data_IF_511254992974
#
_entry.id   IF_511254992974
#
_cell.length_a   1.000
_cell.length_b   1.000
_cell.length_c   1.000
_cell.angle_alpha   90.00
_cell.angle_beta   90.00
_cell.angle_gamma   90.00
#
_symmetry.space_group_name_H-M   'P 1'
#
loop_
_entity.id
_entity.type
_entity.pdbx_description
1 polymer ?
#
# COMPACT_ATOMS: atom_id res chain seq x y z
N UNK A 1 -1.54 -4.17 1.15
CA UNK A 1 -1.92 -5.08 -0.12
C UNK A 1 -1.35 -3.70 -1.46
N UNK A 2 -1.05 -4.86 -2.41
CA UNK A 2 -0.47 -3.71 -3.75
C UNK A 2 -1.13 -4.87 -4.46
N UNK A 3 -0.65 -4.51 -5.85
CA UNK A 3 -0.58 -5.24 -7.61
C UNK A 3 -1.47 -4.49 -8.26
N UNK A 4 -1.24 -4.67 -9.42
CA UNK A 4 -2.18 -4.36 -10.80
C UNK A 4 -3.52 -4.63 -10.64
N UNK A 5 -4.16 -5.34 -10.38
CA UNK A 5 -5.75 -5.69 -10.03
C UNK A 5 -6.44 -5.15 -10.06
N UNK A 6 -6.00 -3.55 -9.22
CA UNK A 6 -7.33 -2.87 -8.51
C UNK A 6 -6.63 -1.61 -8.16
N UNK A 7 -5.47 -1.58 -8.91
CA UNK A 7 -4.77 -0.01 -8.40
C UNK A 7 -4.33 -0.56 -6.62
N UNK A 8 -3.05 0.50 -6.46
CA UNK A 8 -2.74 0.61 -4.96
C UNK A 8 -3.70 1.03 -4.24
N UNK A 9 -4.07 0.42 -3.07
CA UNK A 9 -4.70 0.84 -2.06
C UNK A 9 -4.26 1.55 -0.95
N UNK A 10 -4.36 2.44 0.47
CA UNK A 10 -3.62 2.47 1.64
C UNK A 10 -2.23 3.60 1.24
N UNK A 11 -1.22 3.35 1.94
CA UNK A 11 -0.28 4.36 1.60
C UNK A 11 0.35 4.31 0.46
N UNK A 12 0.20 3.43 -0.64
CA UNK A 12 0.78 3.63 -1.79
C UNK A 12 -0.03 4.55 -2.55
N UNK A 13 -1.09 4.62 -2.62
CA UNK A 13 -2.23 5.28 -2.70
C UNK A 13 -2.25 6.69 -2.77
N UNK A 14 -1.88 6.90 -1.22
CA UNK A 14 -1.89 8.18 -1.09
C UNK A 14 -0.48 9.10 -1.18
N UNK A 15 0.71 8.31 -1.60
CA UNK A 15 1.58 8.68 -1.30
C UNK A 15 1.78 9.21 -3.74
N UNK A 16 1.10 8.20 -4.09
CA UNK A 16 0.89 8.92 -5.40
C UNK A 16 -0.48 9.89 -5.76
N UNK A 17 -1.41 10.20 -4.92
CA UNK A 17 -1.84 11.05 -4.87
C UNK A 17 -1.39 12.60 -4.67
N UNK A 18 -0.20 12.06 -3.56
CA UNK A 18 0.51 13.30 -3.11
C UNK A 18 1.13 13.93 -4.15
N UNK A 19 1.94 13.26 -4.96
CA UNK A 19 2.74 13.42 -6.62
C UNK A 19 1.61 14.32 -7.04
N UNK A 20 0.32 13.83 -7.30
CA UNK A 20 -0.74 14.70 -8.67
C UNK A 20 -1.02 15.44 -8.32
N UNK A 21 -1.19 15.73 -6.58
CA UNK A 21 -1.64 17.29 -6.05
C UNK A 21 -0.59 17.94 -6.10
N UNK A 22 0.29 17.73 -5.67
CA UNK A 22 1.61 18.65 -5.32
C UNK A 22 2.82 18.55 -6.06
N UNK A 23 3.07 17.68 -6.69
CA UNK A 23 4.41 17.69 -7.49
C UNK A 23 5.68 16.78 -6.80
N UNK A 24 5.14 16.25 -5.36
CA UNK A 24 6.39 15.90 -4.75
C UNK A 24 5.67 14.65 -3.77
N UNK A 25 6.61 13.53 -3.27
CA UNK A 25 6.28 12.64 -2.08
C UNK A 25 6.39 13.28 -0.62
N UNK A 26 5.50 13.55 0.14
CA UNK A 26 5.73 14.08 1.36
C UNK A 26 5.64 12.97 1.93
N UNK A 27 6.55 12.52 3.18
CA UNK A 27 7.22 11.85 4.09
C UNK A 27 7.06 12.63 5.05
N UNK A 28 7.09 11.65 6.78
CA UNK A 28 7.19 12.24 7.79
C UNK A 28 8.58 11.77 8.66
N UNK A 29 9.58 12.77 8.55
CA UNK A 29 10.79 12.30 9.50
C UNK A 29 10.30 11.44 10.74
N UNK A 30 11.83 10.68 10.61
CA UNK A 30 12.40 9.56 9.68
C UNK A 30 12.12 8.99 9.18
N UNK A 31 11.02 8.74 9.36
CA UNK A 31 10.30 7.24 8.18
C UNK A 31 10.94 6.12 8.21
N UNK A 32 11.80 5.84 9.58
CA UNK A 32 11.82 4.34 9.86
C UNK A 32 10.82 3.36 10.40
N UNK A 33 10.03 4.12 10.18
CA UNK A 33 8.76 2.97 10.74
C UNK A 33 8.16 2.25 9.64
N UNK A 34 7.59 0.85 10.30
CA UNK A 34 7.45 -0.12 9.05
C UNK A 34 6.44 -0.67 8.56
N UNK A 35 6.25 -0.38 7.65
CA UNK A 35 4.95 -1.11 6.95
C UNK A 35 5.17 -2.48 6.40
N UNK A 36 3.92 -3.55 6.06
CA UNK A 36 4.00 -5.02 6.29
C UNK A 36 3.24 -4.97 4.92
N UNK A 37 3.26 -5.25 3.54
CA UNK A 37 2.76 -5.88 2.76
C UNK A 37 2.78 -7.24 2.30
N UNK A 38 1.50 -7.42 1.63
CA UNK A 38 1.06 -8.48 0.79
C UNK A 38 1.04 -8.10 -0.58
N UNK A 39 1.26 -8.89 -1.77
CA UNK A 39 1.18 -8.56 -3.03
C UNK A 39 -0.46 -9.75 -3.01
N UNK A 40 -1.67 -8.93 -3.80
CA UNK A 40 -3.13 -9.42 -3.95
C UNK A 40 -2.94 -10.79 -4.73
N UNK A 41 -2.32 -11.23 -5.57
CA UNK A 41 -2.62 -12.88 -5.98
C UNK A 41 -1.46 -13.49 -4.89
N UNK A 42 -1.04 -13.25 -4.20
CA UNK A 42 -0.07 -14.06 -3.30
C UNK A 42 -1.38 -14.00 -2.05
N UNK A 43 -2.14 -12.87 -1.71
CA UNK A 43 -3.06 -13.06 -0.78
C UNK A 43 -4.19 -13.99 -1.11
N UNK A 44 -5.07 -13.92 -2.31
CA UNK A 44 -5.66 -14.64 -3.06
C UNK A 44 -5.19 -16.40 -3.18
N UNK A 45 -4.04 -16.37 -3.56
CA UNK A 45 -3.32 -18.46 -3.38
C UNK A 45 -3.70 -18.55 -2.05
N UNK A 46 -3.35 -17.43 -0.59
CA UNK A 46 -3.78 -17.99 1.05
C UNK A 46 -5.35 -18.06 0.77
N UNK A 47 -6.17 -17.24 0.17
CA UNK A 47 -7.73 -17.84 0.55
C UNK A 47 -7.83 -18.81 -0.46
N UNK A 48 -7.26 -19.12 -1.56
CA UNK A 48 -8.01 -20.66 -2.22
C UNK A 48 -6.80 -21.52 -0.86
N UNK A 49 -5.88 -21.67 -0.59
CA UNK A 49 -5.19 -22.54 0.53
C UNK A 49 -6.42 -22.58 1.52
N UNK A 50 -6.57 -21.78 2.13
CA UNK A 50 -7.36 -21.57 3.55
C UNK A 50 -9.04 -22.50 3.13
N UNK A 51 -9.58 -22.00 1.95
CA UNK A 51 -10.53 -22.68 1.55
C UNK A 51 -10.38 -24.01 1.30
N UNK A 52 -9.44 -24.70 0.97
CA UNK A 52 -9.30 -26.29 0.81
C UNK A 52 -9.05 -26.93 2.12
N UNK A 53 -8.75 -26.31 3.05
CA UNK A 53 -8.47 -26.93 4.63
C UNK A 53 -9.74 -27.02 5.17
N UNK A 54 -10.48 -27.78 5.06
CA UNK A 54 -11.78 -27.44 5.93
C UNK A 54 -11.54 -27.62 7.74
N UNK A 55 -10.53 -28.08 8.12
CA UNK A 55 -9.98 -28.80 9.09
C UNK A 55 -9.56 -27.24 9.96
N UNK A 56 -9.04 -26.67 8.89
CA UNK A 56 -8.04 -26.00 9.62
C UNK A 56 -9.19 -24.69 10.47
N UNK A 57 -8.95 -23.92 11.32
CA UNK A 57 -9.49 -22.96 12.20
C UNK A 57 -8.19 -21.85 12.83
N UNK A 58 -8.74 -20.50 12.97
CA UNK A 58 -8.50 -19.57 13.55
C UNK A 58 -8.11 -18.31 12.29
N UNK A 59 -7.13 -17.08 13.00
CA UNK A 59 -6.65 -16.33 12.17
C UNK A 59 -5.34 -16.43 11.10
N UNK A 60 -5.37 -16.01 10.33
CA UNK A 60 -3.85 -16.08 9.58
C UNK A 60 -3.65 -14.94 9.01
N UNK A 61 -2.64 -14.39 9.23
CA UNK A 61 -1.74 -13.17 8.64
C UNK A 61 -0.74 -13.30 7.58
N UNK A 62 -1.09 -12.17 6.43
CA UNK A 62 -0.76 -12.21 4.44
C UNK A 62 0.34 -11.81 4.92
N UNK A 63 1.59 -11.82 5.22
CA UNK A 63 2.76 -10.73 5.19
C UNK A 63 3.90 -11.17 4.37
N UNK A 64 4.26 -10.30 3.25
CA UNK A 64 5.27 -11.13 2.68
C UNK A 64 6.63 -9.71 2.46
N UNK A 65 6.54 -9.14 2.89
CA UNK A 65 7.59 -7.59 2.95
C UNK A 65 7.25 -6.77 4.33
N UNK A 66 8.19 -6.26 4.81
CA UNK A 66 7.99 -5.19 5.84
C UNK A 66 9.32 -4.48 5.58
N UNK A 67 8.87 -2.93 5.20
CA UNK A 67 10.16 -2.61 4.55
C UNK A 67 9.58 -0.94 5.31
N UNK A 68 10.48 0.03 5.28
CA UNK A 68 10.64 1.78 5.56
C UNK A 68 9.68 2.26 5.12
N UNK A 69 9.01 2.95 5.82
CA UNK A 69 7.76 3.87 4.90
C UNK A 69 9.36 4.97 4.04
N UNK A 70 9.91 5.39 4.19
CA UNK A 70 10.69 6.29 3.60
C UNK A 70 11.30 5.60 2.00
N UNK A 71 11.86 4.09 2.39
CA UNK A 71 11.98 3.47 1.44
C UNK A 71 10.95 3.25 0.23
N UNK A 72 9.68 3.20 0.20
CA UNK A 72 8.65 3.09 0.10
C UNK A 72 8.23 4.21 -1.00
N UNK A 73 8.21 5.56 0.19
CA UNK A 73 8.08 7.18 -0.46
C UNK A 73 9.39 7.28 -1.77
N UNK A 74 10.29 6.40 -1.36
CA UNK A 74 11.75 6.96 -2.31
C UNK A 74 11.28 6.02 -3.36
N UNK A 75 10.90 4.92 -3.74
CA UNK A 75 10.08 3.98 -4.61
C UNK A 75 9.31 5.04 -5.89
N UNK A 76 7.85 5.07 -4.51
CA UNK A 76 7.33 5.39 -5.53
C UNK A 76 7.90 7.15 -6.17
N UNK A 77 8.61 7.93 -5.25
CA UNK A 77 9.29 9.15 -6.40
C UNK A 77 10.11 8.68 -7.11
N UNK A 78 10.78 7.87 -7.80
CA UNK A 78 10.99 7.27 -8.64
C UNK A 78 10.29 6.55 -10.17
N UNK A 79 9.04 5.60 -9.27
CA UNK A 79 8.39 5.41 -10.09
C UNK A 79 7.51 6.52 -11.06
N UNK A 80 7.11 7.78 -10.05
CA UNK A 80 6.69 9.07 -10.85
C UNK A 80 7.86 9.81 -11.49
N UNK A 81 8.79 9.19 -11.42
CA UNK A 81 9.83 10.33 -12.07
C UNK A 81 10.40 11.29 -11.34
N UNK A 82 10.35 11.53 -10.25
CA UNK A 82 11.15 12.82 -9.25
C UNK A 82 12.50 12.21 -9.21
N UNK A 83 12.73 11.23 -9.48
CA UNK A 83 14.54 10.65 -9.19
C UNK A 83 14.57 10.06 -7.71
N UNK A 84 13.61 9.89 -6.64
CA UNK A 84 13.47 9.45 -5.45
C UNK A 84 13.64 10.49 -4.59
N UNK A 85 13.64 11.81 -4.92
CA UNK A 85 13.28 12.93 -3.55
C UNK A 85 11.78 12.56 -3.37
N UNK A 86 12.43 13.20 -1.79
CA UNK A 86 11.00 13.17 -0.65
C UNK A 86 11.10 14.26 0.03
N UNK A 87 10.07 15.19 0.35
CA UNK A 87 9.73 16.52 1.13
C UNK A 87 9.13 15.67 2.34
N UNK A 88 10.58 15.89 3.46
CA UNK A 88 10.13 15.94 4.84
C UNK A 88 9.04 16.85 6.06
N UNK A 89 7.79 16.45 6.07
CA UNK A 89 7.13 17.30 6.79
C UNK A 89 6.98 16.81 8.30
N UNK A 90 6.40 17.75 9.10
CA UNK A 90 6.02 17.18 10.39
C UNK A 90 4.11 16.74 10.50
N UNK A 91 4.03 16.23 11.63
CA UNK A 91 2.83 15.51 11.51
C UNK A 91 1.48 16.26 11.30
N UNK A 92 1.52 17.37 12.09
CA UNK A 92 0.60 18.45 11.40
C UNK A 92 0.30 18.50 9.51
N UNK A 93 1.11 19.11 9.54
CA UNK A 93 1.42 19.34 8.03
C UNK A 93 0.94 17.66 7.25
N UNK A 94 1.28 16.81 7.53
CA UNK A 94 0.89 15.11 6.97
C UNK A 94 -0.48 15.20 6.93
N UNK A 95 -1.15 14.77 8.36
CA UNK A 95 -2.65 15.31 8.26
C UNK A 95 -3.04 16.11 7.94
N UNK A 96 -3.55 17.67 7.61
CA UNK A 96 -3.82 18.51 6.95
C UNK A 96 -3.29 17.84 5.34
N UNK A 97 -2.51 17.41 4.86
CA UNK A 97 -2.57 16.98 3.76
C UNK A 97 -2.79 15.77 2.90
N UNK A 98 -3.27 14.86 4.16
CA UNK A 98 -4.03 13.33 3.86
C UNK A 98 -5.19 12.95 4.73
N UNK A 99 -5.41 13.72 5.52
CA UNK A 99 -6.60 13.90 7.02
C UNK A 99 -6.44 13.29 7.81
N UNK A 100 -7.19 12.49 8.43
CA UNK A 100 -7.46 11.30 9.01
C UNK A 100 -6.97 9.77 9.25
N UNK A 101 -7.27 9.40 8.19
CA UNK A 101 -6.68 8.05 8.06
C UNK A 101 -5.33 8.40 7.42
N UNK A 102 -4.76 9.41 6.49
CA UNK A 102 -3.64 9.20 6.26
C UNK A 102 -2.59 9.34 7.18
N UNK A 103 -2.72 9.87 8.51
CA UNK A 103 -2.44 9.49 10.01
C UNK A 103 -2.00 8.47 10.02
N UNK A 104 -2.53 7.60 10.25
CA UNK A 104 -2.49 6.12 10.74
C UNK A 104 -1.28 5.59 9.53
N UNK A 105 -1.98 5.77 8.52
CA UNK A 105 -1.16 5.41 7.56
C UNK A 105 0.92 5.68 7.23
N UNK A 106 1.16 6.48 7.77
CA UNK A 106 2.42 7.40 7.81
C UNK A 106 2.91 7.46 9.33
N UNK A 107 2.08 7.15 10.26
CA UNK A 107 2.74 6.61 11.55
C UNK A 107 2.86 5.65 12.13
N UNK A 108 2.14 4.51 11.45
CA UNK A 108 2.16 2.92 12.24
C UNK A 108 3.10 2.16 12.02
N UNK A 109 3.53 1.54 12.83
CA UNK A 109 4.51 0.81 12.79
C UNK A 109 4.47 -0.75 12.58
N UNK A 110 3.60 -0.84 11.33
CA UNK A 110 3.23 -2.27 11.75
C UNK A 110 4.08 -3.33 11.11
N UNK A 111 4.37 -4.21 11.73
CA UNK A 111 5.44 -5.30 11.72
C UNK A 111 4.59 -6.34 11.71
N UNK A 112 4.22 -7.54 10.90
CA UNK A 112 3.58 -8.39 10.82
C UNK A 112 4.14 -9.78 10.32
N UNK A 113 4.15 -11.15 10.76
CA UNK A 113 4.86 -12.42 10.44
C UNK A 113 3.80 -13.16 9.82
N UNK A 114 3.58 -13.81 8.80
CA UNK A 114 3.00 -15.18 7.70
C UNK A 114 3.30 -16.63 8.55
N UNK A 115 4.12 -16.40 9.29
CA UNK A 115 4.78 -17.89 9.67
C UNK A 115 3.43 -18.84 9.79
N UNK A 116 2.69 -18.51 10.41
CA UNK A 116 1.40 -19.51 11.15
C UNK A 116 0.77 -20.23 9.56
N UNK A 117 0.78 -18.71 9.04
CA UNK A 117 0.14 -19.36 7.31
C UNK A 117 1.41 -20.26 6.50
N UNK A 118 2.24 -20.34 6.64
CA UNK A 118 3.49 -21.02 5.96
C UNK A 118 3.43 -22.57 6.56
N UNK A 119 2.68 -22.30 7.61
CA UNK A 119 3.29 -23.66 8.48
C UNK A 119 2.03 -24.84 8.53
N UNK A 120 0.75 -23.87 8.59
CA UNK A 120 -0.53 -24.91 8.72
C UNK A 120 -1.00 -25.24 7.44
N UNK A 121 -0.79 -24.30 6.38
CA UNK A 121 -1.27 -23.93 5.08
C UNK A 121 -0.25 -24.84 4.18
N UNK A 122 1.04 -24.10 4.34
CA UNK A 122 1.91 -24.46 3.18
C UNK A 122 1.83 -23.37 2.18
N UNK A 123 1.15 -21.93 2.85
CA UNK A 123 1.45 -20.74 1.93
C UNK A 123 2.94 -20.45 1.63
N UNK A 124 2.53 -20.52 0.35
CA UNK A 124 4.47 -19.69 -0.83
C UNK A 124 4.66 -18.16 -0.98
N UNK A 125 4.30 -17.53 -0.76
CA UNK A 125 4.34 -16.07 -1.74
C UNK A 125 5.51 -16.08 -2.67
N UNK A 126 5.10 -15.62 -3.76
CA UNK A 126 6.15 -15.78 -4.73
C UNK A 126 6.41 -14.56 -5.67
N UNK A 127 5.19 -13.72 -5.11
CA UNK A 127 5.21 -12.29 -6.24
C UNK A 127 6.53 -11.61 -5.52
N UNK A 128 7.37 -10.58 -6.40
CA UNK A 128 7.70 -9.38 -6.30
C UNK A 128 7.18 -8.60 -5.20
N UNK A 129 8.71 -8.38 -3.94
CA UNK A 129 8.01 -7.45 -3.54
C UNK A 129 7.94 -6.15 -3.69
N UNK A 130 7.33 -5.11 -2.47
CA UNK A 130 6.48 -3.98 -2.75
C UNK A 130 7.78 -2.49 -3.58
N UNK A 131 9.23 -2.97 -3.03
CA UNK A 131 9.99 -2.10 -3.55
C UNK A 131 10.16 -2.27 -5.02
N UNK A 132 10.59 -3.85 -5.65
CA UNK A 132 10.66 -4.39 -6.63
C UNK A 132 9.15 -3.86 -7.60
N UNK A 133 8.44 -4.46 -7.34
CA UNK A 133 7.22 -3.69 -7.82
C UNK A 133 6.97 -2.55 -8.48
N UNK A 134 7.33 -1.47 -7.75
CA UNK A 134 7.25 -0.15 -7.86
C UNK A 134 8.50 0.04 -8.91
N UNK A 135 9.59 -0.86 -8.92
CA UNK A 135 10.73 0.00 -9.62
C UNK A 135 10.23 -0.95 -11.23
N UNK A 136 9.49 -2.05 -11.32
CA UNK A 136 8.83 -2.61 -12.26
C UNK A 136 8.18 -1.28 -13.42
N UNK A 137 7.44 -0.78 -12.52
CA UNK A 137 6.48 0.26 -13.48
C UNK A 137 6.89 1.30 -14.85
N UNK A 138 6.71 1.65 -15.58
CA UNK A 138 7.25 2.30 -16.34
C UNK A 138 7.48 3.94 -15.83
N UNK A 139 8.67 3.90 -16.34
CA UNK A 139 8.81 5.87 -15.61
C UNK A 139 8.90 6.44 -16.70
N UNK A 140 8.24 7.98 -16.71
CA UNK A 140 6.79 8.26 -15.66
C UNK A 140 6.05 7.18 -15.58
N UNK A 141 5.18 7.12 -14.66
CA UNK A 141 4.23 6.83 -14.45
C UNK A 141 3.07 7.87 -14.97
N UNK A 142 2.05 7.14 -15.79
CA UNK A 142 1.07 7.42 -15.83
C UNK A 142 0.15 7.29 -14.90
N UNK A 143 -0.12 8.42 -13.60
CA UNK A 143 -1.12 8.65 -12.74
C UNK A 143 -2.32 8.43 -12.50
N UNK A 144 -2.71 9.07 -14.09
CA UNK A 144 -4.33 8.66 -14.09
C UNK A 144 -4.49 7.28 -14.80
N UNK A 145 -3.63 6.33 -15.13
CA UNK A 145 -4.01 5.28 -15.33
C UNK A 145 -4.27 3.81 -14.40
N UNK A 146 -2.86 4.31 -13.33
CA UNK A 146 -2.94 3.43 -12.09
C UNK A 146 -3.57 4.46 -10.95
N UNK A 147 -4.60 5.47 -10.85
CA UNK A 147 -4.95 6.20 -9.85
C UNK A 147 -5.91 6.88 -10.56
N UNK A 148 -7.17 6.08 -11.31
CA UNK A 148 -8.31 7.03 -12.11
C UNK A 148 -8.47 7.58 -10.69
N UNK A 149 -9.65 9.04 -11.15
CA UNK A 149 -9.98 9.64 -10.29
C UNK A 149 -11.42 9.23 -9.99
N UNK A 150 -11.41 8.91 -8.57
CA UNK A 150 -12.78 7.92 -8.57
C UNK A 150 -13.91 8.99 -8.87
N UNK A 151 -14.70 7.74 -9.34
CA UNK A 151 -15.93 8.12 -10.72
C UNK A 151 -16.79 8.72 -9.42
N UNK A 152 -17.07 10.10 -9.32
CA UNK A 152 -18.25 10.48 -8.01
C UNK A 152 -19.26 10.33 -8.61
N UNK A 153 -19.69 9.19 -7.84
CA UNK A 153 -21.16 8.71 -7.34
C UNK A 153 -21.85 9.59 -7.48
N UNK A 154 -23.14 10.35 -8.34
CA UNK A 154 -23.86 11.06 -8.22
C UNK A 154 -24.39 10.80 -6.86
N UNK A 155 -24.29 11.69 -6.17
CA UNK A 155 -24.61 11.22 -4.61
C UNK A 155 -26.00 11.15 -4.71
N UNK A 156 -26.09 9.39 -4.08
CA UNK A 156 -26.84 8.98 -3.74
C UNK A 156 -28.38 9.86 -3.55
N UNK A 157 -29.30 10.30 -3.58
CA UNK A 157 -29.97 11.01 -2.89
C UNK A 157 -30.24 10.68 -1.77
N UNK A 158 -29.93 11.34 -0.63
CA UNK A 158 -30.46 10.70 0.96
C UNK A 158 -32.29 10.63 0.72
N UNK A 159 -32.34 9.15 0.74
CA UNK A 159 -33.89 8.82 1.35
C UNK A 159 -33.99 9.73 2.43
N UNK A 160 -34.48 10.41 2.77
CA UNK A 160 -35.24 11.08 4.37
C UNK A 160 -36.59 9.70 4.77
N UNK A 161 -36.03 8.85 5.79
CA UNK A 161 -37.25 8.41 6.52
C UNK A 161 -37.82 9.21 7.24
#
# INVERSE_FOLDING_TARGET
MYGRAGGYIGPIARLFNGVRKHGVVHAVAPGTNAFTFVHVDDLADLYALALRRTDTRGTFIAATDTVAAIDVARAVSRAAGLGGEVEFVDYPTMRELNGRVGELDFFANCRASSQKARDVLGWQPHRPGIIAELASLPTPLDLNTVYPEPKRHAAAALVTF
#
